data_IF_320409134404
#
_entry.id   IF_320409134404
#
_cell.length_a   1.000
_cell.length_b   1.000
_cell.length_c   1.000
_cell.angle_alpha   90.00
_cell.angle_beta   90.00
_cell.angle_gamma   90.00
#
_symmetry.space_group_name_H-M   'P 1'
#
loop_
_entity.id
_entity.type
_entity.pdbx_description
1 polymer ?
#
# COMPACT_ATOMS: atom_id res chain seq x y z
N UNK A 1 1.36 -76.23 2.04
CA UNK A 1 1.80 -75.87 3.56
C UNK A 1 3.11 -75.80 3.41
N UNK A 2 3.57 -74.25 3.20
CA UNK A 2 4.91 -73.81 3.72
C UNK A 2 5.08 -72.71 4.06
N UNK A 3 5.17 -71.50 5.00
CA UNK A 3 5.01 -70.18 5.11
C UNK A 3 6.22 -69.90 4.66
N UNK A 4 6.42 -68.81 3.89
CA UNK A 4 7.14 -67.69 3.81
C UNK A 4 6.57 -66.77 3.98
N UNK A 5 6.59 -65.41 5.41
CA UNK A 5 6.76 -64.45 5.80
C UNK A 5 7.87 -63.41 4.62
N UNK A 6 7.48 -62.25 3.93
CA UNK A 6 8.00 -61.28 3.69
C UNK A 6 7.17 -60.35 4.01
N UNK A 7 7.97 -59.50 4.95
CA UNK A 7 7.15 -58.54 5.13
C UNK A 7 7.77 -57.50 3.88
N UNK A 8 7.07 -56.38 3.53
CA UNK A 8 7.02 -55.70 2.59
C UNK A 8 5.87 -54.19 2.88
N UNK A 9 6.73 -53.29 3.69
CA UNK A 9 6.61 -52.06 4.19
C UNK A 9 6.83 -51.15 3.21
N UNK A 10 6.28 -50.40 1.88
CA UNK A 10 6.48 -49.08 1.29
C UNK A 10 6.33 -48.04 2.13
N UNK A 11 7.96 -47.43 2.31
CA UNK A 11 7.64 -45.94 3.16
C UNK A 11 7.23 -45.28 2.26
N UNK A 12 6.61 -44.25 3.14
CA UNK A 12 5.36 -42.95 2.72
C UNK A 12 7.14 -42.80 2.58
N UNK A 13 7.27 -41.98 1.54
CA UNK A 13 8.11 -40.66 0.74
C UNK A 13 7.62 -39.49 0.74
N UNK A 14 7.31 -38.52 2.18
CA UNK A 14 6.70 -37.65 2.55
C UNK A 14 7.30 -36.64 1.78
N UNK A 15 7.65 -36.82 0.09
CA UNK A 15 8.22 -35.73 -0.38
C UNK A 15 8.05 -33.84 0.31
N UNK A 16 8.26 -33.28 1.21
CA UNK A 16 7.95 -31.79 1.32
C UNK A 16 9.55 -31.50 0.05
N UNK A 17 8.58 -31.25 -0.63
CA UNK A 17 8.46 -30.02 -1.89
C UNK A 17 9.11 -28.76 -1.23
N UNK A 18 10.15 -29.13 -0.51
CA UNK A 18 10.63 -27.46 -0.06
C UNK A 18 10.95 -26.66 -1.26
N UNK A 19 9.67 -25.55 -1.02
CA UNK A 19 9.83 -24.56 -2.37
C UNK A 19 10.54 -23.98 -1.87
N UNK A 20 11.48 -24.02 -2.64
CA UNK A 20 12.40 -22.47 -2.43
C UNK A 20 11.96 -21.51 -3.29
N UNK A 21 11.42 -20.24 -2.21
CA UNK A 21 10.62 -19.23 -2.61
C UNK A 21 12.26 -18.62 -3.07
N UNK A 22 12.03 -18.75 -4.12
CA UNK A 22 13.15 -17.79 -5.21
C UNK A 22 12.81 -16.19 -4.83
N UNK A 23 13.49 -15.70 -3.62
CA UNK A 23 13.61 -14.42 -3.47
C UNK A 23 13.30 -13.52 -4.21
N UNK A 24 12.95 -12.40 -4.52
CA UNK A 24 12.79 -11.78 -6.04
C UNK A 24 14.09 -11.10 -5.87
N UNK A 25 15.13 -11.25 -6.74
CA UNK A 25 16.35 -10.05 -6.55
C UNK A 25 16.33 -8.49 -6.86
N UNK A 26 17.12 -7.92 -5.76
CA UNK A 26 17.13 -6.80 -6.25
C UNK A 26 17.62 -5.76 -7.11
N UNK A 27 17.28 -6.15 -8.58
CA UNK A 27 18.01 -5.85 -9.59
C UNK A 27 16.96 -4.46 -10.30
N UNK A 28 17.80 -3.69 -11.12
CA UNK A 28 17.08 -2.29 -11.69
C UNK A 28 16.12 -3.45 -12.57
N UNK A 29 16.08 -4.22 -13.48
CA UNK A 29 14.95 -4.52 -14.34
C UNK A 29 13.51 -4.73 -13.23
N UNK A 30 13.46 -5.63 -12.29
CA UNK A 30 13.17 -6.26 -11.22
C UNK A 30 12.09 -5.06 -10.34
N UNK A 31 12.93 -3.83 -9.95
CA UNK A 31 12.09 -2.94 -9.22
C UNK A 31 11.28 -2.02 -10.53
N UNK A 32 11.89 -1.81 -11.61
CA UNK A 32 11.18 -1.20 -13.33
C UNK A 32 9.59 -1.82 -12.95
N UNK A 33 9.75 -3.50 -13.08
CA UNK A 33 8.12 -4.43 -13.39
C UNK A 33 7.77 -4.12 -11.83
N UNK A 34 8.19 -4.28 -10.71
CA UNK A 34 7.10 -4.10 -10.23
C UNK A 34 6.81 -2.48 -9.70
N UNK A 35 7.53 -1.46 -9.93
CA UNK A 35 7.14 -0.44 -10.19
C UNK A 35 5.70 -0.56 -11.06
N UNK A 36 5.96 -0.99 -12.50
CA UNK A 36 4.88 -1.23 -13.22
C UNK A 36 3.46 -1.79 -12.45
N UNK A 37 3.61 -2.84 -11.89
CA UNK A 37 2.60 -3.49 -11.12
C UNK A 37 1.46 -2.68 -10.27
N UNK A 38 2.61 -2.00 -9.42
CA UNK A 38 2.43 -1.27 -8.99
C UNK A 38 1.15 0.18 -9.27
N UNK A 39 1.98 0.53 -10.37
CA UNK A 39 0.92 1.69 -10.97
C UNK A 39 -0.06 1.49 -11.65
N UNK A 40 -0.34 0.42 -12.51
CA UNK A 40 -1.39 -0.40 -12.96
C UNK A 40 -2.28 -0.43 -12.27
N UNK A 41 -2.46 -0.43 -10.91
CA UNK A 41 -3.43 -0.56 -9.66
C UNK A 41 -3.46 0.39 -8.68
N UNK A 42 -2.16 1.55 -8.76
CA UNK A 42 -2.09 2.88 -8.04
C UNK A 42 -2.02 3.88 -8.84
N UNK A 43 -2.29 4.02 -9.38
CA UNK A 43 -1.85 5.55 -10.85
C UNK A 43 -1.99 6.50 -10.05
N UNK A 44 -1.34 7.76 -10.38
CA UNK A 44 -1.30 9.05 -10.13
C UNK A 44 -2.68 9.56 -10.52
N UNK A 45 -3.43 9.19 -11.84
CA UNK A 45 -4.95 9.12 -12.12
C UNK A 45 -5.69 8.64 -11.02
N UNK A 46 -6.11 7.08 -10.81
CA UNK A 46 -6.93 6.99 -9.67
C UNK A 46 -7.00 7.54 -8.67
N UNK A 47 -5.81 8.22 -8.19
CA UNK A 47 -5.42 8.77 -6.68
C UNK A 47 -6.03 10.02 -6.68
N UNK A 48 -5.59 10.79 -7.83
CA UNK A 48 -6.33 11.76 -7.65
C UNK A 48 -7.86 12.36 -8.17
N UNK A 49 -8.24 11.36 -9.16
CA UNK A 49 -9.69 11.20 -9.16
C UNK A 49 -10.45 10.85 -8.18
N UNK A 50 -9.92 9.96 -6.76
CA UNK A 50 -10.70 9.38 -5.48
C UNK A 50 -10.74 10.92 -4.51
N UNK A 51 -9.05 11.58 -4.68
CA UNK A 51 -9.35 12.36 -3.80
C UNK A 51 -10.44 13.54 -4.46
N UNK A 52 -10.77 13.58 -5.67
CA UNK A 52 -11.38 15.06 -6.24
C UNK A 52 -12.74 14.17 -5.81
N UNK A 53 -12.94 12.81 -5.99
CA UNK A 53 -14.54 12.57 -5.32
C UNK A 53 -14.90 12.97 -4.04
N UNK A 54 -13.72 12.21 -2.67
CA UNK A 54 -14.40 12.64 -1.96
C UNK A 54 -13.95 13.98 -1.32
N UNK A 55 -13.64 15.04 -2.28
CA UNK A 55 -13.39 16.77 -1.56
C UNK A 55 -14.72 16.96 -2.04
N UNK A 56 -15.28 16.90 -3.23
CA UNK A 56 -16.46 17.45 -3.68
C UNK A 56 -17.07 17.82 -3.03
N UNK A 57 -17.68 16.98 -1.92
CA UNK A 57 -18.73 16.94 -0.96
C UNK A 57 -18.37 18.13 0.36
N UNK A 58 -16.89 18.45 0.51
CA UNK A 58 -16.71 19.14 1.22
C UNK A 58 -16.33 20.75 0.51
N UNK A 59 -16.56 20.85 -0.52
CA UNK A 59 -16.36 21.95 -0.88
C UNK A 59 -17.77 22.47 -1.44
N UNK A 60 -18.28 23.84 -1.39
CA UNK A 60 -19.51 24.52 -2.37
C UNK A 60 -19.99 24.14 -3.51
N UNK A 61 -20.80 24.06 -3.93
CA UNK A 61 -21.51 24.17 -4.97
C UNK A 61 -20.83 24.16 -6.37
N UNK A 62 -20.83 25.76 -6.00
CA UNK A 62 -20.35 26.34 -7.41
C UNK A 62 -18.37 26.67 -7.40
N UNK A 63 -17.65 25.50 -6.56
CA UNK A 63 -16.13 25.62 -6.46
C UNK A 63 -16.27 23.78 -6.84
N UNK A 64 -17.23 22.97 -7.25
CA UNK A 64 -16.74 21.49 -7.24
C UNK A 64 -16.22 21.44 -8.86
N UNK A 65 -16.94 21.68 -9.92
CA UNK A 65 -16.53 20.98 -11.27
C UNK A 65 -15.11 21.63 -11.09
N UNK A 66 -14.93 23.16 -11.02
CA UNK A 66 -13.57 23.77 -11.22
C UNK A 66 -12.45 23.09 -10.48
N UNK A 67 -12.74 22.41 -9.33
CA UNK A 67 -11.57 21.82 -8.66
C UNK A 67 -11.38 20.71 -9.12
N UNK A 68 -12.67 19.70 -9.61
CA UNK A 68 -12.27 18.37 -10.06
C UNK A 68 -11.67 18.25 -11.68
N UNK A 69 -12.03 19.38 -12.55
CA UNK A 69 -11.15 19.80 -13.60
C UNK A 69 -10.06 20.37 -13.26
N UNK A 70 -9.25 20.69 -12.56
CA UNK A 70 -8.31 20.92 -11.71
C UNK A 70 -7.89 19.91 -11.64
N UNK A 71 -7.74 18.61 -11.14
CA UNK A 71 -7.69 17.22 -10.44
C UNK A 71 -7.49 16.51 -11.26
N UNK A 72 -8.64 16.52 -12.21
CA UNK A 72 -8.15 15.70 -13.39
C UNK A 72 -7.96 16.11 -15.00
N UNK A 73 -8.20 17.05 -15.18
CA UNK A 73 -7.66 17.99 -16.39
C UNK A 73 -6.59 18.58 -16.68
N UNK A 74 -6.11 19.23 -15.42
CA UNK A 74 -5.09 20.34 -15.64
C UNK A 74 -4.00 20.17 -15.14
N UNK A 75 -4.19 19.35 -14.34
CA UNK A 75 -2.69 17.99 -13.83
C UNK A 75 -2.08 17.06 -15.14
N UNK A 76 -0.76 17.58 -15.38
CA UNK A 76 -0.03 17.18 -15.83
C UNK A 76 0.13 15.30 -14.68
N UNK A 77 -0.76 14.28 -14.70
CA UNK A 77 -0.86 12.79 -14.75
C UNK A 77 0.20 12.27 -15.14
N UNK A 78 0.81 12.30 -16.22
CA UNK A 78 1.84 11.73 -17.15
C UNK A 78 3.20 11.77 -16.37
N UNK A 79 3.64 12.96 -16.31
CA UNK A 79 4.73 13.58 -15.21
C UNK A 79 4.46 13.18 -13.87
N UNK A 80 3.39 13.06 -12.98
CA UNK A 80 3.21 12.41 -11.95
C UNK A 80 3.46 10.99 -11.71
N UNK A 81 2.67 10.46 -13.08
CA UNK A 81 3.30 9.08 -12.58
C UNK A 81 4.44 8.57 -13.09
N UNK A 82 5.12 9.33 -13.99
CA UNK A 82 6.65 9.01 -14.07
C UNK A 82 7.38 9.80 -13.06
N UNK A 83 7.16 10.72 -12.32
CA UNK A 83 7.90 10.85 -10.83
C UNK A 83 7.79 9.68 -10.00
N UNK A 84 6.41 9.24 -10.11
CA UNK A 84 6.41 7.96 -8.98
C UNK A 84 6.69 7.23 -9.18
N UNK A 85 7.07 6.56 -10.34
CA UNK A 85 7.92 5.23 -10.60
C UNK A 85 9.07 5.08 -10.76
N UNK A 86 9.63 6.67 -11.37
CA UNK A 86 10.86 6.94 -10.82
C UNK A 86 11.59 6.82 -9.26
N UNK A 87 10.67 7.84 -8.82
CA UNK A 87 10.46 7.31 -6.97
C UNK A 87 10.86 6.31 -6.33
N UNK A 88 10.06 5.26 -7.10
CA UNK A 88 9.98 3.86 -6.52
C UNK A 88 11.10 3.41 -6.99
N UNK A 89 11.50 3.52 -8.05
CA UNK A 89 12.70 2.68 -8.38
C UNK A 89 14.05 3.14 -8.00
N UNK A 90 13.96 4.32 -7.55
CA UNK A 90 15.21 4.80 -6.86
C UNK A 90 15.16 4.32 -5.48
N UNK A 91 14.03 4.45 -4.24
CA UNK A 91 14.31 4.57 -3.04
C UNK A 91 13.94 3.95 -2.50
N UNK A 92 12.92 2.49 -3.11
CA UNK A 92 12.45 0.69 -3.10
C UNK A 92 13.37 -0.25 -3.47
N UNK A 93 13.14 -1.33 -2.58
CA UNK A 93 13.75 -2.57 -3.52
C UNK A 93 12.92 -3.23 -4.13
N UNK A 94 12.56 -4.40 -5.26
CA UNK A 94 12.53 -5.02 -6.00
C UNK A 94 10.70 -6.06 -4.86
N UNK A 95 11.54 -6.33 -4.08
CA UNK A 95 10.64 -6.88 -2.86
C UNK A 95 9.74 -5.92 -2.45
N UNK A 96 10.19 -4.70 -1.52
CA UNK A 96 9.31 -3.74 -1.77
C UNK A 96 8.31 -3.18 -2.12
N UNK A 97 8.57 -2.54 -3.48
CA UNK A 97 7.55 -2.11 -4.59
C UNK A 97 6.60 -3.63 -4.94
N UNK A 98 7.01 -4.83 -4.83
CA UNK A 98 5.93 -6.11 -5.14
C UNK A 98 5.25 -6.36 -4.23
N UNK A 99 5.23 -5.88 -2.56
CA UNK A 99 4.52 -6.15 -1.72
C UNK A 99 3.62 -4.94 -1.64
N UNK A 100 4.21 -3.75 -1.99
CA UNK A 100 2.86 -2.62 -2.33
C UNK A 100 2.19 -2.82 -3.24
N UNK A 101 2.84 -3.18 -4.25
CA UNK A 101 1.47 -3.82 -5.70
C UNK A 101 0.42 -4.61 -5.50
N UNK A 102 1.09 -5.97 -4.52
CA UNK A 102 0.20 -6.36 -3.97
C UNK A 102 -0.99 -6.51 -2.63
N UNK A 103 -0.08 -5.19 -1.52
CA UNK A 103 -1.31 -4.82 -1.09
C UNK A 103 -2.75 -4.18 -2.04
N UNK A 104 -2.02 -3.44 -2.57
CA UNK A 104 -2.90 -2.36 -3.35
C UNK A 104 -3.59 -2.78 -4.18
N UNK A 105 -3.35 -4.28 -4.51
CA UNK A 105 -4.09 -5.12 -5.96
C UNK A 105 -5.23 -5.22 -5.20
N UNK A 106 -5.81 -5.18 -3.66
CA UNK A 106 -6.66 -6.14 -3.15
C UNK A 106 -7.57 -5.16 -2.85
N UNK A 107 -9.12 -5.53 -2.87
CA UNK A 107 -10.34 -4.28 -2.72
C UNK A 107 -10.18 -3.95 -1.61
N UNK A 108 -10.00 -4.98 -0.61
CA UNK A 108 -9.92 -4.66 0.83
C UNK A 108 -8.97 -3.38 1.60
N UNK A 109 -7.74 -3.62 0.56
CA UNK A 109 -6.35 -2.61 1.06
C UNK A 109 -6.98 -1.21 0.62
N UNK A 110 -7.43 -1.24 -0.77
CA UNK A 110 -7.65 0.25 -1.13
C UNK A 110 -9.39 0.64 -0.20
N UNK A 111 -10.04 0.05 -0.36
CA UNK A 111 -11.12 0.08 0.97
C UNK A 111 -10.69 0.75 2.31
N UNK A 112 -9.58 0.35 3.29
CA UNK A 112 -9.34 0.46 3.97
C UNK A 112 -8.20 1.83 3.64
N UNK A 113 -7.36 1.94 3.15
CA UNK A 113 -6.69 3.01 2.37
C UNK A 113 -7.51 4.12 2.64
N UNK A 114 -8.87 4.23 1.64
CA UNK A 114 -9.83 5.35 1.86
C UNK A 114 -10.40 5.74 3.22
N UNK A 115 -10.52 4.86 3.81
CA UNK A 115 -10.71 5.42 4.99
C UNK A 115 -9.62 5.98 6.36
N UNK A 116 -9.02 5.68 6.07
CA UNK A 116 -7.50 6.56 6.61
C UNK A 116 -7.69 8.00 6.67
N UNK A 117 -7.62 9.19 6.11
CA UNK A 117 -8.14 10.28 6.20
C UNK A 117 -9.48 10.08 7.24
N UNK A 118 -10.75 9.70 7.09
CA UNK A 118 -11.66 9.95 8.44
C UNK A 118 -11.08 9.44 9.28
N UNK A 119 -10.52 8.40 9.71
CA UNK A 119 -9.61 8.13 10.93
C UNK A 119 -8.83 9.08 11.36
N UNK A 120 -7.91 9.34 10.02
CA UNK A 120 -6.85 10.68 11.00
C UNK A 120 -7.75 11.54 11.44
N UNK A 121 -8.99 12.06 10.60
CA UNK A 121 -9.95 13.04 11.25
C UNK A 121 -10.40 13.54 12.85
N UNK A 122 -10.50 12.00 12.90
CA UNK A 122 -10.83 11.69 13.95
C UNK A 122 -9.99 11.46 15.53
N UNK A 123 -8.96 11.08 14.93
CA UNK A 123 -7.92 11.05 15.84
C UNK A 123 -6.35 12.22 16.36
N UNK A 124 -6.78 13.05 15.15
CA UNK A 124 -5.57 14.10 15.64
C UNK A 124 -6.27 15.25 16.61
N UNK A 125 -7.51 15.55 16.54
CA UNK A 125 -8.42 16.53 17.86
C UNK A 125 -7.27 15.66 19.42
N UNK A 126 -7.85 14.32 19.23
CA UNK A 126 -7.33 13.97 20.76
C UNK A 126 -5.81 13.93 20.75
N UNK A 127 -5.13 13.58 19.30
CA UNK A 127 -3.50 13.95 19.86
C UNK A 127 -3.08 15.55 20.10
N UNK A 128 -3.84 15.65 19.88
CA UNK A 128 -3.28 17.78 19.91
C UNK A 128 -3.56 17.92 21.10
N UNK A 129 -5.11 17.69 22.23
CA UNK A 129 -5.32 17.97 23.14
C UNK A 129 -4.53 17.13 24.57
N UNK A 130 -4.08 15.79 23.95
CA UNK A 130 -3.41 15.16 25.07
C UNK A 130 -1.83 15.27 24.64
N UNK A 131 -1.31 16.36 23.76
CA UNK A 131 -0.16 17.04 23.90
C UNK A 131 0.11 17.89 24.53
N UNK A 132 -0.99 19.21 24.66
CA UNK A 132 -1.32 20.46 25.35
C UNK A 132 -1.63 20.07 27.16
N UNK A 133 -2.32 18.65 27.42
CA UNK A 133 -2.04 17.99 28.50
C UNK A 133 -0.64 17.54 29.21
N UNK A 134 0.16 17.44 28.42
CA UNK A 134 1.32 16.71 28.67
C UNK A 134 2.47 17.73 28.46
N UNK A 135 2.24 19.01 27.74
CA UNK A 135 2.88 19.64 28.06
C UNK A 135 2.92 20.65 29.39
N UNK A 136 1.53 20.81 29.90
CA UNK A 136 0.94 21.19 30.97
C UNK A 136 1.54 20.65 32.27
N UNK A 137 1.55 19.03 32.41
CA UNK A 137 2.77 18.47 33.42
C UNK A 137 3.77 18.31 33.49
N UNK A 138 4.57 18.51 32.10
CA UNK A 138 5.87 18.85 32.27
C UNK A 138 6.37 20.14 32.89
N UNK A 139 5.48 21.32 32.66
CA UNK A 139 5.63 22.35 33.06
C UNK A 139 5.77 22.00 34.64
N UNK A 140 4.65 21.76 35.21
CA UNK A 140 4.61 21.64 36.93
C UNK A 140 5.38 20.37 37.26
N UNK A 141 5.90 19.89 36.97
CA UNK A 141 6.95 18.58 36.94
C UNK A 141 8.59 19.49 37.17
N UNK A 142 8.37 20.85 36.61
CA UNK A 142 10.03 21.40 36.81
C UNK A 142 9.47 22.65 37.58
N UNK A 143 9.22 22.78 38.32
CA UNK A 143 8.35 23.51 40.00
C UNK A 143 8.42 23.20 41.18
#
# INVERSE_FOLDING_TARGET
>A
MKIAILAVLPLLFSQHIIATETSLENTLENRKTQAERYLEVNSAREIFQDIAERTQNALPESERESFLAMLTRHLDLEVLNDTMSQSLIKHFTAKEIAVLADFYSQPEAKSAMSKMGIYMAEVMPVVQMEMIKAQQKALQEED
#
